data_IF_020310022043
#
_entry.id   IF_020310022043
#
_cell.length_a   1.000
_cell.length_b   1.000
_cell.length_c   1.000
_cell.angle_alpha   90.00
_cell.angle_beta   90.00
_cell.angle_gamma   90.00
#
_symmetry.space_group_name_H-M   'P 1'
#
loop_
_entity.id
_entity.type
_entity.pdbx_description
1 polymer ?
#
# COMPACT_ATOMS: atom_id res chain seq x y z
N UNK A 1 24.56 -7.03 31.26
CA UNK A 1 24.95 -6.02 30.37
C UNK A 1 24.16 -7.03 29.37
N UNK A 2 23.13 -6.66 29.31
CA UNK A 2 22.31 -7.30 28.34
C UNK A 2 22.72 -6.38 26.45
N UNK A 3 23.65 -6.76 26.03
CA UNK A 3 23.76 -7.05 24.68
C UNK A 3 22.47 -6.80 23.59
N UNK A 4 21.72 -6.23 23.43
CA UNK A 4 20.85 -6.26 22.52
C UNK A 4 21.12 -6.07 21.11
N UNK A 5 20.91 -7.29 21.06
CA UNK A 5 21.62 -7.63 19.31
C UNK A 5 20.47 -6.76 17.85
N UNK A 6 21.91 -5.63 17.69
CA UNK A 6 21.34 -4.60 16.89
C UNK A 6 21.21 -4.75 15.43
N UNK A 7 21.02 -6.20 15.06
CA UNK A 7 20.87 -6.69 13.67
C UNK A 7 19.13 -6.41 12.94
N UNK A 8 18.06 -6.23 14.02
CA UNK A 8 16.94 -6.16 13.55
C UNK A 8 17.04 -5.41 12.31
N UNK A 9 16.22 -5.48 10.92
CA UNK A 9 15.85 -5.13 9.98
C UNK A 9 15.03 -3.78 9.76
N UNK A 10 15.76 -2.79 8.88
CA UNK A 10 14.96 -1.81 9.46
C UNK A 10 13.66 -1.64 8.54
N UNK A 11 13.90 -2.56 7.45
CA UNK A 11 12.62 -2.33 6.58
C UNK A 11 11.95 -3.52 6.18
N UNK A 12 10.55 -4.03 6.40
CA UNK A 12 10.01 -5.26 5.52
C UNK A 12 9.13 -4.22 4.80
N UNK A 13 8.72 -5.41 3.89
CA UNK A 13 7.53 -4.95 2.49
C UNK A 13 6.77 -5.91 2.32
N UNK A 14 5.55 -5.74 2.67
CA UNK A 14 4.38 -6.21 2.21
C UNK A 14 3.23 -6.14 1.29
N UNK A 15 2.93 -6.80 0.24
CA UNK A 15 2.34 -6.87 -0.84
C UNK A 15 0.88 -7.43 -0.40
N UNK A 16 -0.24 -7.05 -0.62
CA UNK A 16 -1.51 -8.11 -0.57
C UNK A 16 -1.48 -8.38 -2.21
N UNK A 17 -1.67 -9.61 -2.48
CA UNK A 17 -1.65 -10.35 -3.75
C UNK A 17 -2.79 -11.06 -4.08
N UNK A 18 -3.67 -11.23 -5.32
CA UNK A 18 -4.39 -12.34 -5.52
C UNK A 18 -4.73 -11.94 -7.44
N UNK A 19 -4.20 -13.29 -7.87
CA UNK A 19 -4.52 -13.16 -9.11
C UNK A 19 -4.05 -11.82 -9.88
N UNK A 20 -2.71 -11.33 -9.75
CA UNK A 20 -1.94 -10.59 -10.36
C UNK A 20 -0.68 -11.00 -10.94
N UNK A 21 -0.29 -12.55 -11.56
CA UNK A 21 0.47 -12.60 -12.44
C UNK A 21 1.23 -11.54 -13.85
N UNK A 22 0.09 -11.06 -13.90
CA UNK A 22 0.49 -9.93 -15.48
C UNK A 22 1.00 -8.84 -14.74
N UNK A 23 1.07 -8.40 -13.42
CA UNK A 23 1.25 -7.08 -12.69
C UNK A 23 2.03 -6.88 -12.02
N UNK A 24 2.46 -8.07 -11.07
CA UNK A 24 2.88 -8.24 -10.02
C UNK A 24 4.90 -8.12 -10.37
N UNK A 25 4.93 -8.73 -11.86
CA UNK A 25 6.41 -8.38 -11.66
C UNK A 25 7.12 -7.17 -12.07
N UNK A 26 6.05 -6.67 -12.75
CA UNK A 26 6.69 -4.47 -12.77
C UNK A 26 6.91 -4.26 -11.22
N UNK A 27 5.71 -4.67 -10.85
CA UNK A 27 6.42 -3.87 -9.25
C UNK A 27 7.95 -4.97 -8.27
N UNK A 28 7.91 -5.72 -8.47
CA UNK A 28 9.10 -7.05 -7.94
C UNK A 28 10.50 -6.41 -8.53
N UNK A 29 10.42 -6.20 -10.37
CA UNK A 29 11.42 -5.66 -10.77
C UNK A 29 11.55 -4.36 -10.63
N UNK A 30 10.53 -3.47 -10.74
CA UNK A 30 10.76 -2.03 -9.49
C UNK A 30 11.45 -1.88 -8.53
N UNK A 31 10.91 -2.86 -7.80
CA UNK A 31 11.94 -3.53 -6.47
C UNK A 31 13.47 -3.67 -6.34
N UNK A 32 13.41 -4.53 -7.63
CA UNK A 32 15.15 -4.64 -7.88
C UNK A 32 16.02 -3.62 -8.15
N UNK A 33 15.47 -2.48 -8.70
CA UNK A 33 16.34 -1.42 -9.06
C UNK A 33 16.15 -0.19 -8.11
N UNK A 34 15.20 -0.66 -6.60
CA UNK A 34 15.68 0.85 -5.90
C UNK A 34 17.16 1.05 -5.31
N UNK A 35 17.24 1.84 -4.86
CA UNK A 35 18.87 2.46 -4.61
C UNK A 35 18.79 2.15 -2.71
N UNK A 36 18.20 1.49 -2.01
CA UNK A 36 17.95 1.80 -0.70
C UNK A 36 19.13 0.59 -0.71
N UNK A 37 19.98 0.30 0.28
CA UNK A 37 21.40 0.09 0.66
C UNK A 37 21.11 -0.96 1.58
N UNK A 38 20.11 -1.24 1.80
CA UNK A 38 19.48 -2.30 2.73
C UNK A 38 18.69 -3.12 1.82
N UNK A 39 18.10 -2.79 0.54
CA UNK A 39 16.92 -3.42 -0.30
C UNK A 39 17.25 -4.98 -0.49
N UNK A 40 18.59 -5.65 -0.44
CA UNK A 40 19.03 -7.16 -0.89
C UNK A 40 18.60 -7.95 0.37
N UNK A 41 18.60 -6.65 1.73
CA UNK A 41 18.70 -7.79 3.12
C UNK A 41 16.91 -7.54 3.36
N UNK A 42 16.43 -6.50 2.89
CA UNK A 42 15.13 -6.04 3.29
C UNK A 42 13.52 -7.42 2.76
N UNK A 43 13.19 -7.86 3.66
CA UNK A 43 11.67 -8.80 3.64
C UNK A 43 10.92 -8.33 2.73
N UNK A 44 10.95 -9.50 1.91
CA UNK A 44 9.63 -9.17 0.57
C UNK A 44 8.50 -10.32 1.01
N UNK A 45 7.51 -9.62 1.99
CA UNK A 45 6.51 -10.70 1.91
C UNK A 45 5.18 -10.62 1.61
N UNK A 46 5.06 -11.48 0.22
CA UNK A 46 4.22 -11.74 -0.74
C UNK A 46 2.81 -12.41 0.04
N UNK A 47 1.64 -11.74 0.52
CA UNK A 47 0.31 -12.39 0.88
C UNK A 47 -0.72 -12.69 -0.36
N UNK A 48 -0.38 -13.76 -0.45
CA UNK A 48 -1.47 -14.27 -1.45
C UNK A 48 -2.57 -14.92 -0.93
N UNK A 49 -3.82 -14.17 -1.36
CA UNK A 49 -5.04 -14.90 -1.41
C UNK A 49 -5.58 -15.98 -2.11
N UNK A 50 -4.61 -16.99 -2.29
CA UNK A 50 -4.72 -18.49 -3.08
C UNK A 50 -5.34 -18.09 -4.44
N UNK A 51 -3.97 -16.99 -4.71
CA UNK A 51 -4.27 -17.25 -6.79
C UNK A 51 -4.12 -18.25 -7.34
N UNK A 52 -4.82 -18.58 -8.75
CA UNK A 52 -4.86 -19.59 -9.77
C UNK A 52 -4.13 -19.23 -10.52
N UNK A 53 -3.66 -18.21 -11.20
CA UNK A 53 -3.08 -17.58 -12.19
C UNK A 53 -1.60 -17.43 -12.53
N UNK A 54 -1.10 -18.03 -11.12
CA UNK A 54 0.71 -18.52 -11.45
C UNK A 54 1.60 -17.03 -10.68
N UNK A 55 0.21 -16.65 -9.97
CA UNK A 55 1.29 -15.48 -8.96
C UNK A 55 2.19 -15.72 -7.93
N UNK A 56 1.96 -16.99 -7.42
CA UNK A 56 3.09 -17.37 -6.53
C UNK A 56 4.36 -17.65 -6.84
N UNK A 57 4.44 -18.41 -8.06
CA UNK A 57 5.30 -19.32 -8.91
C UNK A 57 6.51 -18.00 -9.39
N UNK A 58 5.72 -16.77 -10.07
CA UNK A 58 6.34 -15.89 -10.65
C UNK A 58 7.00 -14.99 -9.44
N UNK A 59 6.50 -14.81 -7.84
CA UNK A 59 7.08 -13.97 -6.74
C UNK A 59 8.08 -15.12 -6.48
N UNK A 60 8.28 -16.28 -6.77
CA UNK A 60 9.42 -17.18 -6.71
C UNK A 60 10.55 -16.92 -7.27
N UNK A 61 10.49 -16.59 -9.08
CA UNK A 61 11.15 -16.65 -9.79
C UNK A 61 12.43 -15.05 -8.98
N UNK A 62 11.37 -14.08 -8.60
CA UNK A 62 12.61 -13.12 -7.64
C UNK A 62 13.29 -13.64 -6.59
N UNK A 63 13.95 -14.71 -5.92
CA UNK A 63 14.47 -14.82 -5.28
C UNK A 63 15.65 -14.82 -4.94
N UNK A 64 16.76 -14.93 -6.12
CA UNK A 64 18.13 -14.72 -6.54
C UNK A 64 18.16 -12.95 -6.64
N UNK A 65 16.97 -12.51 -6.75
CA UNK A 65 17.50 -10.78 -7.07
C UNK A 65 16.94 -10.27 -5.81
N UNK A 66 15.83 -10.69 -4.81
CA UNK A 66 14.83 -9.96 -3.56
C UNK A 66 15.02 -11.29 -2.82
N UNK A 67 15.14 -10.82 -1.61
CA UNK A 67 14.61 -11.20 -0.32
C UNK A 67 13.44 -11.69 0.11
N UNK A 68 12.98 -12.32 -1.46
CA UNK A 68 11.10 -12.45 -1.11
C UNK A 68 10.91 -13.95 -0.76
N UNK A 69 9.49 -13.77 -0.38
CA UNK A 69 8.30 -15.00 0.01
C UNK A 69 7.10 -14.81 -0.15
N UNK A 70 6.15 -16.03 0.09
CA UNK A 70 4.58 -15.95 -0.31
C UNK A 70 4.52 -16.58 0.99
N UNK A 71 3.35 -15.96 1.78
CA UNK A 71 2.77 -16.46 2.85
C UNK A 71 1.34 -16.05 2.72
N UNK A 72 0.34 -17.10 3.25
CA UNK A 72 -0.93 -16.89 3.55
C UNK A 72 -1.70 -15.69 3.65
N UNK A 73 -2.00 -15.02 2.30
CA UNK A 73 -2.93 -14.04 1.92
C UNK A 73 -4.87 -14.05 2.54
N UNK A 74 -5.34 -12.86 2.23
CA UNK A 74 -6.86 -12.81 2.31
C UNK A 74 -7.29 -11.82 1.31
N UNK A 75 -8.74 -11.29 2.14
CA UNK A 75 -8.39 -9.83 1.90
C UNK A 75 -7.19 -8.59 2.08
N UNK A 76 -7.15 -7.82 1.55
CA UNK A 76 -6.10 -6.63 1.96
C UNK A 76 -5.63 -6.36 2.65
N UNK A 77 -6.78 -5.75 3.59
CA UNK A 77 -6.69 -6.10 5.07
C UNK A 77 -6.13 -7.13 6.27
N UNK A 78 -6.28 -8.15 5.68
CA UNK A 78 -5.70 -9.32 6.32
C UNK A 78 -4.33 -9.65 5.54
N UNK A 79 -4.62 -9.43 4.71
CA UNK A 79 -2.56 -9.84 3.98
C UNK A 79 -2.11 -8.70 4.51
N UNK A 80 -2.50 -7.82 4.53
CA UNK A 80 -1.58 -6.85 5.23
C UNK A 80 -0.89 -6.94 6.88
N UNK A 81 -2.21 -7.40 7.49
CA UNK A 81 -2.14 -7.43 8.51
C UNK A 81 -0.82 -8.84 8.84
N UNK A 82 -1.19 -9.95 8.08
CA UNK A 82 -0.03 -11.13 8.21
C UNK A 82 0.67 -10.63 7.98
N UNK A 83 1.16 -10.45 6.75
CA UNK A 83 2.83 -9.48 6.74
C UNK A 83 3.45 -8.51 7.45
N UNK A 84 2.82 -7.84 8.11
CA UNK A 84 2.92 -7.10 9.37
C UNK A 84 3.30 -7.65 10.75
N UNK A 85 2.89 -8.76 11.00
CA UNK A 85 2.68 -9.81 12.01
C UNK A 85 3.74 -10.46 11.97
N UNK A 86 4.36 -11.09 11.03
CA UNK A 86 5.87 -11.66 10.39
C UNK A 86 6.97 -10.77 10.26
N UNK A 87 7.04 -9.32 10.29
CA UNK A 87 7.64 -8.61 10.51
C UNK A 87 8.27 -8.13 11.73
N UNK A 88 9.76 -7.95 11.50
CA UNK A 88 10.42 -7.79 12.49
C UNK A 88 11.39 -6.86 13.13
N UNK A 89 11.19 -6.02 11.65
CA UNK A 89 11.79 -4.49 11.21
C UNK A 89 11.05 -3.57 12.33
N UNK A 90 11.69 -2.24 12.17
CA UNK A 90 10.85 -1.17 12.77
C UNK A 90 10.07 -0.50 11.87
N UNK A 91 10.35 -0.43 10.08
CA UNK A 91 9.14 0.20 9.79
C UNK A 91 8.54 -1.07 8.78
N UNK A 92 7.44 -1.48 8.48
CA UNK A 92 6.44 -1.97 7.15
C UNK A 92 6.09 -0.71 6.58
N UNK A 93 6.52 -1.29 5.07
CA UNK A 93 6.07 -1.12 4.27
C UNK A 93 4.96 -1.48 3.02
N UNK A 94 3.50 -1.26 2.98
CA UNK A 94 2.66 -1.90 2.48
C UNK A 94 2.85 -1.08 0.99
N UNK A 95 3.05 -2.20 0.23
CA UNK A 95 2.41 -1.92 -1.16
C UNK A 95 1.53 -2.65 -2.17
N UNK A 96 0.81 -2.38 -3.06
CA UNK A 96 -0.45 -2.69 -3.82
C UNK A 96 0.32 -3.77 -4.81
N UNK A 97 -0.11 -4.68 -5.17
CA UNK A 97 0.92 -5.91 -6.65
C UNK A 97 0.63 -5.46 -7.87
N UNK A 98 -0.28 -4.41 -8.22
CA UNK A 98 -0.46 -3.90 -9.87
C UNK A 98 0.21 -2.68 -9.58
N UNK A 99 1.12 -1.77 -9.17
CA UNK A 99 1.65 -0.80 -8.88
C UNK A 99 3.37 -1.11 -9.32
N UNK A 100 4.23 0.31 -9.76
CA UNK A 100 5.48 0.43 -10.30
C UNK A 100 6.40 1.44 -9.29
N UNK A 101 7.44 0.94 -8.56
CA UNK A 101 8.02 2.35 -8.49
C UNK A 101 9.27 2.98 -9.44
N UNK A 102 8.49 4.16 -10.13
CA UNK A 102 8.91 4.89 -11.13
C UNK A 102 10.70 5.57 -10.95
N UNK A 103 10.66 5.97 -9.50
CA UNK A 103 11.64 6.83 -8.43
C UNK A 103 12.15 5.67 -7.69
N UNK A 104 14.02 5.23 -8.29
CA UNK A 104 14.50 4.43 -8.11
C UNK A 104 15.20 4.50 -6.45
N UNK A 105 14.53 6.40 -6.06
CA UNK A 105 15.12 7.08 -4.81
C UNK A 105 14.24 7.03 -3.52
N UNK A 106 12.91 6.30 -4.50
CA UNK A 106 11.11 6.44 -2.95
C UNK A 106 11.51 5.98 -2.03
N UNK A 107 12.07 4.41 -2.12
CA UNK A 107 12.38 3.70 -0.66
C UNK A 107 13.01 4.44 -0.20
N UNK A 108 14.26 4.78 -0.38
CA UNK A 108 15.45 5.15 0.41
C UNK A 108 15.29 6.96 1.10
N UNK A 109 14.68 7.81 0.04
CA UNK A 109 13.92 8.86 0.49
C UNK A 109 13.07 8.87 1.49
N UNK A 110 12.06 7.45 1.62
CA UNK A 110 10.81 7.73 2.43
C UNK A 110 11.53 7.16 4.22
N UNK A 111 12.43 5.97 3.64
CA UNK A 111 13.04 5.65 5.18
C UNK A 111 14.17 6.75 5.92
N UNK A 112 15.05 7.46 5.04
CA UNK A 112 15.94 8.79 5.19
C UNK A 112 14.54 9.84 6.50
N UNK A 113 13.81 10.14 5.52
CA UNK A 113 12.87 10.98 6.45
C UNK A 113 11.78 10.70 7.33
N UNK A 114 11.68 9.14 7.73
CA UNK A 114 11.00 8.54 8.24
C UNK A 114 11.77 8.52 9.76
N UNK A 115 13.21 7.88 9.22
CA UNK A 115 14.17 8.23 10.68
C UNK A 115 14.59 9.27 11.16
N UNK A 116 14.92 9.74 10.35
CA UNK A 116 15.67 11.42 10.49
C UNK A 116 14.55 12.22 11.53
N UNK A 117 13.52 11.91 11.09
CA UNK A 117 12.28 13.01 11.90
C UNK A 117 10.93 12.35 12.61
N UNK A 118 11.49 10.83 12.85
CA UNK A 118 10.58 9.40 13.79
C UNK A 118 8.97 9.66 13.83
N UNK A 119 9.08 9.89 12.10
CA UNK A 119 8.00 9.84 11.67
C UNK A 119 6.85 8.25 11.62
N UNK A 120 5.59 8.12 11.99
CA UNK A 120 4.70 7.08 12.21
C UNK A 120 4.47 6.59 10.66
N UNK A 121 3.88 7.01 9.81
CA UNK A 121 3.60 7.02 8.22
C UNK A 121 4.21 7.69 7.35
N UNK A 122 4.72 7.46 6.36
CA UNK A 122 5.01 8.12 5.09
C UNK A 122 4.15 7.11 3.68
N UNK A 123 3.94 8.65 2.98
CA UNK A 123 2.86 7.99 1.78
C UNK A 123 3.71 8.86 0.52
N UNK A 124 3.36 8.60 -1.08
CA UNK A 124 3.62 9.32 -1.55
C UNK A 124 2.91 9.38 -2.61
N UNK A 125 3.07 10.52 -3.71
CA UNK A 125 2.06 11.05 -4.66
C UNK A 125 1.48 9.72 -5.39
N UNK A 126 0.42 9.71 -6.22
CA UNK A 126 0.09 8.60 -7.22
C UNK A 126 -0.05 8.81 -8.94
N UNK A 127 0.70 8.19 -9.47
CA UNK A 127 0.05 8.56 -10.87
C UNK A 127 -0.42 7.66 -12.40
N UNK A 128 -1.57 7.76 -12.54
CA UNK A 128 -2.00 7.08 -13.38
C UNK A 128 -1.02 6.96 -14.83
N UNK A 129 -0.03 5.95 -15.01
CA UNK A 129 0.62 5.52 -15.88
C UNK A 129 -0.05 5.36 -17.40
N UNK A 130 -1.30 4.55 -17.69
CA UNK A 130 -1.51 4.27 -18.98
C UNK A 130 -3.14 4.73 -18.92
N UNK A 131 -3.73 5.58 -18.01
CA UNK A 131 -4.90 6.60 -18.17
C UNK A 131 -4.80 7.44 -18.81
N UNK A 132 -5.93 7.57 -19.43
CA UNK A 132 -6.79 8.80 -20.15
C UNK A 132 -6.74 10.28 -18.89
N UNK A 133 -6.58 11.03 -19.76
CA UNK A 133 -6.94 12.34 -19.27
C UNK A 133 -7.50 12.97 -17.79
N UNK A 134 -8.75 12.11 -18.07
CA UNK A 134 -10.00 11.77 -16.89
C UNK A 134 -9.57 11.19 -15.41
N UNK A 135 -8.52 9.80 -16.03
CA UNK A 135 -7.89 9.36 -14.63
C UNK A 135 -6.87 10.10 -13.96
N UNK A 136 -6.15 10.82 -14.98
CA UNK A 136 -5.12 11.45 -14.71
C UNK A 136 -5.88 12.86 -13.65
N UNK A 137 -7.03 13.12 -13.80
CA UNK A 137 -7.40 14.44 -13.32
C UNK A 137 -8.11 13.98 -11.83
N UNK A 138 -8.15 12.33 -11.49
CA UNK A 138 -8.62 11.62 -10.62
C UNK A 138 -7.92 11.56 -9.47
N UNK A 139 -6.83 11.18 -10.27
CA UNK A 139 -4.92 10.48 -9.34
C UNK A 139 -4.82 12.08 -8.92
N UNK A 140 -4.78 13.43 -9.57
CA UNK A 140 -4.24 14.48 -9.35
C UNK A 140 -5.02 15.06 -8.06
N UNK A 141 -6.62 14.58 -8.23
CA UNK A 141 -7.38 15.48 -6.86
C UNK A 141 -7.30 14.59 -5.78
N UNK A 142 -6.57 13.08 -6.03
CA UNK A 142 -6.07 12.48 -4.59
C UNK A 142 -4.75 12.70 -4.37
N UNK A 143 -3.77 12.63 -5.26
CA UNK A 143 -2.94 14.07 -4.31
C UNK A 143 -2.75 15.11 -3.86
N UNK A 144 -3.75 15.77 -4.60
CA UNK A 144 -4.63 17.34 -3.97
C UNK A 144 -5.44 16.94 -2.28
N UNK A 145 -5.97 16.08 -2.82
CA UNK A 145 -6.40 15.72 -1.31
C UNK A 145 -5.64 14.82 -0.21
N UNK A 146 -4.68 14.31 -0.60
CA UNK A 146 -3.36 14.14 0.16
C UNK A 146 -2.45 15.45 1.17
N UNK A 147 -2.46 16.22 0.06
CA UNK A 147 -1.58 17.53 0.75
C UNK A 147 -2.89 18.24 1.68
N UNK A 148 -3.82 18.37 1.22
CA UNK A 148 -4.77 19.25 2.17
C UNK A 148 -4.90 18.58 3.53
N UNK A 149 -4.88 16.96 3.60
CA UNK A 149 -5.02 16.06 4.67
C UNK A 149 -4.04 16.60 5.60
N UNK A 150 -2.70 17.31 5.37
CA UNK A 150 -2.01 17.55 6.18
C UNK A 150 -2.55 18.92 7.20
N UNK A 151 -3.73 19.89 6.61
CA UNK A 151 -4.58 20.77 7.57
C UNK A 151 -5.31 19.75 8.30
N UNK A 152 -5.75 19.11 8.28
CA UNK A 152 -6.74 18.25 9.37
C UNK A 152 -6.55 16.77 9.89
N UNK A 153 -6.93 15.64 8.70
CA UNK A 153 -5.98 14.52 9.27
C UNK A 153 -5.30 13.59 8.06
N UNK A 154 -4.36 13.10 8.41
CA UNK A 154 -3.25 12.45 7.54
C UNK A 154 -4.21 11.77 6.88
N UNK A 155 -3.76 11.11 5.42
CA UNK A 155 -4.83 10.83 4.46
C UNK A 155 -3.44 9.94 3.66
N UNK A 156 -3.26 8.70 3.47
CA UNK A 156 -2.12 8.28 2.78
C UNK A 156 -3.14 7.12 1.95
N UNK A 157 -2.72 5.74 0.87
CA UNK A 157 -3.59 5.52 0.15
C UNK A 157 -2.46 4.27 0.23
N UNK A 158 -3.61 2.84 0.35
CA UNK A 158 -2.70 2.05 0.32
C UNK A 158 -1.70 1.19 -0.49
N UNK A 159 -1.84 1.92 -1.79
CA UNK A 159 -0.69 2.01 -3.09
C UNK A 159 0.40 1.66 -2.37
N UNK A 160 0.68 2.95 -1.20
CA UNK A 160 2.03 2.67 -1.04
C UNK A 160 1.75 3.33 0.61
N UNK A 161 1.95 2.59 2.14
CA UNK A 161 2.47 3.14 3.13
C UNK A 161 3.18 2.74 3.79
N UNK A 162 4.19 3.40 4.40
CA UNK A 162 5.03 3.42 5.15
C UNK A 162 4.70 3.58 6.49
N UNK A 163 4.81 2.77 7.23
CA UNK A 163 4.53 2.30 8.85
C UNK A 163 5.71 2.27 9.76
N UNK A 164 5.75 3.14 10.61
CA UNK A 164 6.96 2.60 12.03
C UNK A 164 5.61 1.58 12.69
N UNK A 165 6.06 0.26 12.78
CA UNK A 165 5.77 -1.12 12.84
C UNK A 165 5.07 -1.23 14.34
N UNK A 166 5.28 -0.64 15.17
CA UNK A 166 5.16 -0.54 17.06
C UNK A 166 3.79 0.54 16.61
N UNK A 167 3.78 1.88 16.28
CA UNK A 167 2.45 2.41 15.81
C UNK A 167 1.62 2.30 14.63
N UNK A 168 1.97 1.18 13.71
CA UNK A 168 1.18 0.68 12.99
C UNK A 168 0.12 -0.43 13.96
N UNK A 169 0.39 -0.91 15.20
CA UNK A 169 0.18 -2.34 15.96
C UNK A 169 -0.78 -1.25 16.77
N UNK A 170 -0.56 -0.16 17.32
CA UNK A 170 -0.71 0.62 18.49
C UNK A 170 -2.20 1.25 18.06
N UNK A 171 -2.02 1.60 16.41
CA UNK A 171 -2.92 2.39 15.94
C UNK A 171 -4.73 0.98 15.99
N UNK A 172 -4.28 0.17 15.79
CA UNK A 172 -4.91 -1.52 15.88
C UNK A 172 -4.89 -2.23 14.85
N UNK A 173 -3.66 -1.92 13.64
CA UNK A 173 -3.29 -2.52 12.00
C UNK A 173 -4.58 -1.61 10.98
N UNK A 174 -4.52 -3.03 10.01
CA UNK A 174 -5.96 -2.73 9.30
C UNK A 174 -7.00 -3.38 9.57
N UNK A 175 -7.97 -2.91 9.94
CA UNK A 175 -9.60 -3.14 10.52
C UNK A 175 -9.94 -4.05 9.19
N UNK A 176 -10.26 -5.73 9.40
CA UNK A 176 -10.27 -6.64 8.54
C UNK A 176 -11.91 -6.71 8.57
N UNK A 177 -12.50 -5.85 8.82
CA UNK A 177 -14.11 -6.00 8.65
C UNK A 177 -14.10 -4.70 7.68
N UNK A 178 -13.34 -4.09 7.11
CA UNK A 178 -13.43 -2.58 6.56
C UNK A 178 -12.63 -3.02 5.15
N UNK A 179 -14.29 -3.20 4.40
CA UNK A 179 -13.66 -3.76 2.69
C UNK A 179 -13.25 -2.54 1.87
N UNK A 180 -13.36 -1.28 2.55
CA UNK A 180 -12.81 0.12 1.50
C UNK A 180 -13.03 1.14 2.55
N UNK A 181 -11.45 1.71 1.73
CA UNK A 181 -10.87 2.80 2.33
C UNK A 181 -10.38 2.70 3.81
N UNK A 182 -9.68 0.92 4.34
CA UNK A 182 -9.34 0.97 5.19
C UNK A 182 -7.78 1.33 5.77
N UNK A 183 -7.10 1.96 4.22
CA UNK A 183 -5.97 2.94 4.71
C UNK A 183 -6.54 4.14 4.94
N UNK A 184 -7.26 5.05 4.71
CA UNK A 184 -7.87 6.08 5.22
C UNK A 184 -8.31 5.97 6.40
N UNK A 185 -8.83 5.30 6.50
CA UNK A 185 -9.74 5.07 8.69
C UNK A 185 -7.88 4.63 9.02
N UNK A 186 -7.16 4.05 8.76
CA UNK A 186 -5.72 3.59 9.47
C UNK A 186 -4.93 4.80 9.63
N UNK A 187 -4.62 5.42 9.08
CA UNK A 187 -4.40 6.82 8.46
C UNK A 187 -4.55 7.85 9.34
N UNK A 188 -5.96 8.30 8.86
CA UNK A 188 -6.45 8.98 9.78
C UNK A 188 -6.26 9.50 11.27
N UNK A 189 -5.90 8.24 12.03
CA UNK A 189 -5.43 8.31 13.30
C UNK A 189 -3.90 8.35 13.74
N UNK A 190 -3.26 8.86 12.80
CA UNK A 190 -1.86 9.31 12.66
C UNK A 190 -1.85 10.97 13.28
N UNK A 191 -0.65 11.22 14.14
CA UNK A 191 -0.61 12.99 14.35
C UNK A 191 -0.26 13.16 13.04
N UNK A 192 -0.47 14.27 12.86
CA UNK A 192 -0.31 15.42 11.54
C UNK A 192 1.65 15.27 11.31
N UNK A 193 2.15 15.74 12.69
CA UNK A 193 3.42 16.06 13.16
C UNK A 193 4.35 15.09 12.65
N UNK A 194 4.12 13.66 12.95
CA UNK A 194 4.40 12.08 12.43
C UNK A 194 3.84 11.62 11.42
N UNK A 195 3.42 12.21 10.50
CA UNK A 195 2.81 11.85 8.89
C UNK A 195 3.88 13.13 7.98
N UNK A 196 4.15 12.08 6.50
CA UNK A 196 4.52 12.69 5.57
C UNK A 196 4.27 12.55 4.51
N UNK A 197 4.18 12.97 3.23
CA UNK A 197 4.09 12.91 2.13
C UNK A 197 5.69 12.90 1.15
N UNK A 198 6.04 12.58 0.59
CA UNK A 198 7.34 12.44 -0.07
C UNK A 198 6.91 12.52 -1.80
N UNK A 199 7.75 13.58 -2.44
CA UNK A 199 7.36 13.23 -3.73
C UNK A 199 8.22 12.34 -4.14
N UNK A 200 7.65 11.76 -5.05
CA UNK A 200 8.02 10.71 -6.11
C UNK A 200 6.52 9.67 -6.91
N UNK A 201 6.53 8.95 -7.83
CA UNK A 201 5.99 8.30 -8.79
C UNK A 201 5.46 7.52 -7.75
N UNK A 202 4.80 6.55 -7.78
CA UNK A 202 3.97 5.17 -7.56
C UNK A 202 3.40 5.18 -8.85
N UNK A 203 3.87 4.86 -10.29
CA UNK A 203 2.75 4.46 -11.05
C UNK A 203 1.45 3.38 -10.56
N UNK A 204 0.48 3.55 -11.15
CA UNK A 204 -1.14 2.31 -10.96
C UNK A 204 -1.40 2.64 -12.18
N UNK A 205 -2.76 1.54 -12.61
CA UNK A 205 -2.89 1.24 -13.71
C UNK A 205 -4.42 2.54 -13.61
N UNK A 206 -5.07 2.41 -14.59
CA UNK A 206 -6.57 3.04 -14.75
C UNK A 206 -7.65 1.65 -14.55
N UNK A 207 -7.11 0.42 -14.51
CA UNK A 207 -8.38 -1.15 -14.23
C UNK A 207 -9.37 -0.79 -13.01
N UNK A 208 -9.39 0.19 -11.98
CA UNK A 208 -10.47 0.45 -11.56
C UNK A 208 -10.92 1.68 -11.85
N UNK A 209 -11.09 2.38 -12.81
CA UNK A 209 -12.05 3.38 -13.36
C UNK A 209 -12.66 2.55 -14.73
N UNK A 210 -11.65 1.76 -15.46
CA UNK A 210 -12.61 0.56 -16.28
C UNK A 210 -13.29 -0.53 -15.67
N UNK A 211 -13.14 -0.60 -14.31
CA UNK A 211 -14.52 -1.55 -13.72
C UNK A 211 -15.43 -1.13 -13.67
N UNK A 212 -15.54 -0.13 -13.00
CA UNK A 212 -16.46 0.55 -11.66
C UNK A 212 -17.08 1.98 -12.34
N UNK A 213 -15.90 2.53 -13.56
CA UNK A 213 -16.74 3.72 -13.76
C UNK A 213 -16.26 5.00 -13.06
N UNK A 214 -15.47 6.12 -13.96
CA UNK A 214 -15.03 7.45 -13.09
C UNK A 214 -16.13 7.95 -11.66
N UNK A 215 -17.58 8.09 -11.96
CA UNK A 215 -18.48 8.60 -11.46
C UNK A 215 -18.98 7.88 -10.20
N UNK A 216 -18.83 6.74 -10.46
CA UNK A 216 -19.03 5.40 -8.96
C UNK A 216 -17.84 5.75 -8.25
N UNK A 217 -16.48 5.38 -8.37
CA UNK A 217 -15.21 5.64 -7.60
C UNK A 217 -15.29 7.32 -7.24
N UNK A 218 -15.49 7.88 -8.10
CA UNK A 218 -15.37 9.44 -7.98
C UNK A 218 -16.67 9.92 -6.24
N UNK A 219 -18.04 9.67 -6.80
CA UNK A 219 -18.72 9.42 -5.82
C UNK A 219 -18.43 8.84 -4.51
N UNK A 220 -17.95 7.53 -4.28
CA UNK A 220 -17.82 6.57 -3.47
C UNK A 220 -16.47 7.30 -2.21
N UNK A 221 -15.43 7.64 -3.45
CA UNK A 221 -14.48 8.70 -2.54
C UNK A 221 -14.98 9.83 -1.53
N UNK A 222 -16.02 10.99 -2.34
CA UNK A 222 -16.54 12.08 -1.45
C UNK A 222 -17.53 11.30 -0.56
N UNK A 223 -18.25 10.63 -0.59
CA UNK A 223 -19.11 9.84 -0.07
C UNK A 223 -18.61 9.63 1.28
N UNK A 224 -17.22 8.70 1.59
CA UNK A 224 -16.43 8.45 2.43
C UNK A 224 -15.52 9.15 3.16
N UNK A 225 -15.53 10.61 2.53
CA UNK A 225 -14.83 11.19 3.06
C UNK A 225 -15.80 12.61 4.11
N UNK A 226 -16.85 12.46 3.36
CA UNK A 226 -18.05 13.30 3.97
C UNK A 226 -18.39 12.06 5.74
N UNK A 227 -18.32 10.83 5.60
CA UNK A 227 -18.90 9.84 6.52
C UNK A 227 -17.78 9.50 6.93
N UNK A 228 -16.72 10.54 7.58
CA UNK A 228 -15.13 9.52 8.10
C UNK A 228 -15.86 9.27 9.40
N UNK A 229 -16.63 9.77 10.54
CA UNK A 229 -16.63 9.70 11.40
C UNK A 229 -17.79 8.14 11.42
N UNK A 230 -18.72 8.04 10.69
CA UNK A 230 -20.03 6.90 10.48
C UNK A 230 -19.05 6.00 10.40
N UNK A 231 -18.99 4.81 11.46
CA UNK A 231 -18.29 3.50 11.36
C UNK A 231 -19.33 2.46 10.56
N UNK A 232 -20.64 2.50 10.45
CA UNK A 232 -21.04 1.72 9.44
C UNK A 232 -21.09 2.20 8.39
N UNK A 233 -20.76 3.16 7.79
CA UNK A 233 -20.47 3.56 6.65
C UNK A 233 -18.98 2.56 6.14
N UNK A 234 -17.91 2.09 7.05
CA UNK A 234 -17.20 1.65 6.84
C UNK A 234 -17.53 0.13 6.80
N UNK A 235 -18.38 -0.03 7.50
CA UNK A 235 -18.10 -1.79 7.89
C UNK A 235 -19.54 -1.92 6.67
N UNK A 236 -19.94 -1.35 5.58
CA UNK A 236 -20.52 -1.63 4.72
C UNK A 236 -19.98 -2.43 3.48
N UNK A 237 -20.24 -3.35 2.99
CA UNK A 237 -19.82 -4.03 1.51
C UNK A 237 -20.02 -2.92 0.50
N UNK A 238 -19.18 -2.14 0.11
CA UNK A 238 -19.24 -0.97 -0.82
C UNK A 238 -19.21 -1.91 -2.49
N UNK A 239 -18.71 -3.51 -2.14
CA UNK A 239 -19.01 -4.11 -3.84
C UNK A 239 -17.68 -3.95 -4.37
N UNK A 240 -16.60 -2.88 -3.44
CA UNK A 240 -15.07 -2.49 -4.23
C UNK A 240 -14.17 -3.46 -5.04
N UNK A 241 -14.45 -4.63 -4.23
CA UNK A 241 -13.09 -5.95 -4.42
C UNK A 241 -13.99 -7.42 -5.07
N UNK A 242 -15.41 -6.79 -5.04
CA UNK A 242 -15.87 -7.87 -6.15
C UNK A 242 -15.45 -8.32 -7.77
N UNK A 243 -15.42 -9.29 -7.59
CA UNK A 243 -15.18 -9.46 -9.12
C UNK A 243 -16.13 -9.55 -9.95
N UNK A 244 -15.46 -9.05 -11.74
CA UNK A 244 -16.70 -8.92 -12.72
C UNK A 244 -17.36 -10.50 -12.63
N UNK A 245 -18.61 -10.12 -12.69
CA UNK A 245 -19.48 -11.68 -13.71
C UNK A 245 -18.56 -11.86 -13.97
N UNK A 246 -19.57 -12.94 -15.16
CA UNK A 246 -19.27 -13.50 -16.40
C UNK A 246 -19.48 -12.44 -17.52
N UNK A 247 -18.84 -11.73 -18.38
CA UNK A 247 -20.01 -10.77 -19.18
C UNK A 247 -20.99 -11.68 -19.53
N UNK A 248 -22.00 -11.20 -19.66
CA UNK A 248 -23.50 -11.85 -20.09
C UNK A 248 -22.99 -11.46 -22.41
N UNK A 249 -22.81 -12.66 -22.44
CA UNK A 249 -22.84 -12.67 -23.96
C UNK A 249 -23.97 -12.22 -24.49
#
# INVERSE_FOLDING_TARGET
>A
MNTKNTNSSELTIVIPAKNEAKLIPRLLTSLTTQDYSKMSSTRVLVADANSTDGTPEIVMSFRDRLNVGVIRGGMPSFGRNQGAAQADSKYVLFLDADIELADKSLIRRCMEKALGKGLHCVTTNIVCKDGNWVDKIFYAGNDFFQYLSYLHRPFATGMFMLFEREKFWKLGGFHEKILFAEDYRLSSQVERKRFAIVRGGVYTTNRRFQRMGHLRVGWLFLWTMLNFWNEKHFLRDHKYWAEPGPRRA
#
